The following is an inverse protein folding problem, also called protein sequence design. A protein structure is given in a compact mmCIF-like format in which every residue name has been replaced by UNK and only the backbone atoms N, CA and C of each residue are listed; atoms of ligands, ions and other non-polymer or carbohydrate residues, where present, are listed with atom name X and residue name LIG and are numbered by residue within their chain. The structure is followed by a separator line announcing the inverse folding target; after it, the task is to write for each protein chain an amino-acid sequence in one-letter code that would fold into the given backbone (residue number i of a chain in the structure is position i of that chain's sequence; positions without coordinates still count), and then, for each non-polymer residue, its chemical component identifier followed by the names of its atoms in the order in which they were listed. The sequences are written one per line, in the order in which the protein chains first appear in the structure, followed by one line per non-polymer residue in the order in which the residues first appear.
data_IF_503617545528
#
_entry.id   IF_503617545528
#
_cell.length_a   1.000
_cell.length_b   1.000
_cell.length_c   1.000
_cell.angle_alpha   90.00
_cell.angle_beta   90.00
_cell.angle_gamma   90.00
#
_symmetry.space_group_name_H-M   'P 1'
#
loop_
_entity.id
_entity.type
_entity.pdbx_description
1 polymer ?
#
# COMPACT_ATOMS: atom_id res chain seq x y z
N UNK A 1 4.07 5.48 14.86
CA UNK A 1 4.90 5.20 13.93
C UNK A 1 4.08 4.22 13.03
N UNK A 2 4.12 4.35 11.54
CA UNK A 2 3.76 4.18 10.51
C UNK A 2 4.59 3.46 9.44
N UNK A 3 5.07 1.95 9.04
CA UNK A 3 5.85 1.58 8.21
C UNK A 3 4.71 1.26 6.98
N UNK A 4 4.64 2.29 5.79
CA UNK A 4 4.03 2.13 4.70
C UNK A 4 5.12 1.59 3.42
N UNK A 5 6.28 1.51 3.63
CA UNK A 5 7.10 1.25 2.27
C UNK A 5 6.15 -0.18 1.61
N UNK A 6 5.56 -1.15 2.35
CA UNK A 6 5.23 -1.84 1.49
C UNK A 6 4.02 -2.16 0.83
N UNK A 7 3.33 -2.84 -0.51
CA UNK A 7 2.73 -2.73 -1.05
C UNK A 7 2.11 -4.48 -0.70
N UNK A 8 0.29 -4.35 -0.49
CA UNK A 8 0.22 -5.74 -0.19
C UNK A 8 0.44 -6.74 -0.78
N UNK A 9 0.92 -7.52 -0.45
CA UNK A 9 1.59 -8.95 -1.49
C UNK A 9 1.34 -9.93 -0.06
N UNK A 10 1.25 -11.72 -0.73
CA UNK A 10 1.76 -12.48 0.06
C UNK A 10 2.64 -13.15 0.80
N UNK A 11 3.78 -12.68 0.03
CA UNK A 11 4.82 -13.03 0.73
C UNK A 11 6.16 -11.49 0.27
N UNK A 12 6.82 -10.86 1.11
CA UNK A 12 7.29 -10.06 0.75
C UNK A 12 8.48 -10.15 0.11
N UNK A 13 9.22 -9.19 -0.82
CA UNK A 13 10.16 -9.28 -1.22
C UNK A 13 11.55 -9.02 -0.41
N UNK A 14 12.85 -9.22 -0.64
CA UNK A 14 14.32 -8.95 0.08
C UNK A 14 13.80 -7.36 1.06
N UNK A 15 13.84 -6.94 0.28
CA UNK A 15 13.87 -5.22 0.62
C UNK A 15 12.98 -5.32 1.36
N UNK A 16 11.67 -5.26 1.33
CA UNK A 16 10.49 -5.32 2.33
C UNK A 16 10.71 -6.13 3.75
N UNK A 17 11.19 -7.42 3.66
CA UNK A 17 11.72 -8.19 4.46
C UNK A 17 12.96 -7.25 5.13
N UNK A 18 13.95 -7.26 5.09
CA UNK A 18 15.03 -6.42 5.20
C UNK A 18 14.51 -4.88 6.26
N UNK A 19 13.55 -3.86 5.49
CA UNK A 19 12.88 -3.30 6.12
C UNK A 19 12.08 -3.08 7.11
N UNK A 20 11.11 -3.94 7.12
CA UNK A 20 10.48 -4.52 8.76
C UNK A 20 12.02 -5.56 9.71
N UNK A 21 12.91 -5.83 9.08
CA UNK A 21 13.39 -6.64 10.22
C UNK A 21 14.24 -5.21 11.07
N UNK A 22 14.59 -4.16 10.02
CA UNK A 22 15.32 -2.80 10.39
C UNK A 22 14.06 -2.15 11.29
N UNK A 23 12.83 -2.23 11.42
CA UNK A 23 12.14 -1.35 12.03
C UNK A 23 11.34 -2.49 12.89
N UNK A 24 11.45 -3.23 13.04
CA UNK A 24 11.23 -4.24 14.31
C UNK A 24 12.33 -4.23 15.54
N UNK A 25 13.58 -3.78 14.75
CA UNK A 25 14.51 -3.76 16.03
C UNK A 25 14.37 -2.51 17.00
N UNK A 26 13.78 -1.76 16.68
CA UNK A 26 13.67 0.12 16.99
C UNK A 26 12.42 -0.42 17.92
N UNK A 27 11.23 -0.84 17.72
CA UNK A 27 10.17 -1.06 18.49
C UNK A 27 10.36 -1.92 19.82
N UNK A 28 9.87 -1.89 21.21
CA UNK A 28 10.09 -2.96 22.22
C UNK A 28 8.74 -3.97 21.79
N UNK A 29 8.96 -5.12 22.13
CA UNK A 29 7.69 -6.32 22.11
C UNK A 29 6.40 -5.56 23.15
N UNK A 30 6.58 -4.70 23.78
CA UNK A 30 5.74 -4.41 24.43
C UNK A 30 4.69 -3.06 23.74
N UNK A 31 5.22 -2.81 22.51
CA UNK A 31 4.55 -1.89 21.56
C UNK A 31 4.28 -2.50 20.55
N UNK A 32 3.14 -2.15 19.32
CA UNK A 32 2.62 -2.52 18.18
C UNK A 32 3.71 -1.90 17.57
N UNK A 33 4.73 -3.00 16.53
CA UNK A 33 5.02 -2.73 15.05
C UNK A 33 3.63 -2.59 13.60
N UNK A 34 3.71 -1.26 13.48
CA UNK A 34 2.28 -0.87 12.59
C UNK A 34 3.37 -1.17 11.30
N UNK A 35 2.49 -2.23 10.50
CA UNK A 35 2.99 -1.97 8.87
C UNK A 35 1.99 -2.26 7.73
N UNK A 36 1.28 -0.79 7.72
CA UNK A 36 0.74 -0.27 6.92
C UNK A 36 0.80 -0.98 5.06
N UNK A 37 0.06 -1.92 4.93
CA UNK A 37 0.09 -2.02 3.40
C UNK A 37 -0.85 -1.64 1.77
N UNK A 38 -0.04 -0.89 1.39
CA UNK A 38 -0.51 -0.14 0.54
C UNK A 38 -1.05 -1.17 -0.93
N UNK A 39 -2.65 -1.28 -1.08
CA UNK A 39 -3.59 -2.26 -2.02
C UNK A 39 -4.04 -1.64 -2.73
N UNK A 40 -3.85 -0.45 -3.05
CA UNK A 40 -4.18 0.95 -4.37
C UNK A 40 -3.51 0.79 -5.84
N UNK A 41 -2.85 -0.94 -5.82
CA UNK A 41 -2.01 -1.29 -6.86
C UNK A 41 -2.22 -2.08 -7.45
N UNK A 42 -1.83 -2.39 -9.21
CA UNK A 42 -2.24 -3.50 -9.85
C UNK A 42 -1.57 -5.00 -9.02
N UNK A 43 -2.09 -6.09 -9.62
CA UNK A 43 -1.35 -7.61 -9.61
C UNK A 43 -0.17 -7.43 -10.52
N UNK A 44 0.17 -6.29 -11.02
CA UNK A 44 1.37 -6.42 -11.98
C UNK A 44 2.75 -6.88 -11.59
N UNK A 45 3.19 -7.39 -12.20
CA UNK A 45 4.73 -8.20 -12.03
C UNK A 45 5.97 -6.85 -11.75
N UNK A 46 5.45 -5.80 -11.55
CA UNK A 46 6.18 -4.83 -10.72
C UNK A 46 6.01 -4.94 -9.38
N UNK A 47 5.24 -4.95 -9.19
CA UNK A 47 4.59 -5.23 -7.59
C UNK A 47 4.74 -6.25 -6.77
N UNK A 48 3.95 -7.48 -8.22
CA UNK A 48 4.08 -8.67 -8.01
C UNK A 48 2.94 -9.64 -6.82
N UNK A 49 2.00 -8.58 -6.29
CA UNK A 49 1.27 -8.47 -5.01
C UNK A 49 0.92 -9.98 -5.53
N UNK A 50 -0.02 -10.86 -6.39
CA UNK A 50 -0.35 -11.99 -6.42
C UNK A 50 0.61 -13.13 -6.52
N UNK A 51 2.11 -13.03 -5.81
CA UNK A 51 2.84 -14.19 -6.01
C UNK A 51 3.30 -14.45 -4.98
N UNK A 52 3.92 -15.66 -4.62
CA UNK A 52 4.66 -16.02 -3.41
C UNK A 52 6.19 -16.27 -4.62
N UNK A 53 6.73 -14.96 -3.59
CA UNK A 53 8.09 -14.63 -4.26
C UNK A 53 9.16 -15.47 -3.67
N UNK A 54 9.93 -16.29 -4.02
CA UNK A 54 11.53 -17.34 -3.96
C UNK A 54 12.35 -16.48 -4.83
N UNK A 55 13.58 -16.71 -4.72
CA UNK A 55 14.83 -16.86 -5.47
C UNK A 55 15.01 -17.15 -6.83
N UNK A 56 14.32 -18.67 -7.30
CA UNK A 56 14.33 -19.38 -8.28
C UNK A 56 13.06 -19.73 -9.32
N UNK A 57 11.92 -20.18 -8.42
CA UNK A 57 11.09 -20.36 -8.88
C UNK A 57 9.64 -19.69 -7.64
N UNK A 58 9.45 -18.21 -8.21
CA UNK A 58 8.29 -17.76 -7.43
C UNK A 58 6.87 -18.04 -8.26
N UNK A 59 5.98 -18.49 -7.19
CA UNK A 59 4.65 -18.89 -7.48
C UNK A 59 3.75 -18.07 -8.03
N UNK A 60 3.16 -17.90 -8.86
CA UNK A 60 2.11 -16.93 -9.75
C UNK A 60 0.96 -17.51 -9.12
N UNK A 61 -0.04 -16.84 -8.37
CA UNK A 61 -1.88 -17.55 -7.88
C UNK A 61 -2.47 -17.38 -8.96
N UNK A 62 -2.39 -15.87 -9.47
CA UNK A 62 -3.81 -15.46 -10.41
C UNK A 62 -3.26 -15.67 -12.21
N UNK A 63 -4.73 -15.66 -12.49
CA UNK A 63 -4.37 -15.86 -14.20
C UNK A 63 -4.19 -14.46 -14.84
N UNK A 64 -3.96 -14.86 -15.82
CA UNK A 64 -2.98 -13.68 -16.54
C UNK A 64 -3.86 -12.62 -17.01
N UNK A 65 -5.51 -12.97 -16.80
CA UNK A 65 -6.71 -12.37 -17.08
C UNK A 65 -6.69 -11.20 -15.78
N UNK A 66 -5.92 -11.29 -14.70
CA UNK A 66 -6.06 -10.08 -13.61
C UNK A 66 -4.69 -9.46 -13.11
N UNK A 67 -3.97 -9.73 -14.45
CA UNK A 67 -2.70 -8.86 -14.10
C UNK A 67 -2.07 -7.47 -13.62
N UNK A 68 -3.35 -6.53 -14.81
CA UNK A 68 -3.77 -5.48 -14.04
C UNK A 68 -5.00 -4.97 -13.56
N UNK A 69 -5.57 -6.40 -12.56
CA UNK A 69 -6.71 -5.87 -11.84
C UNK A 69 -6.01 -5.59 -10.31
N UNK A 70 -7.17 -4.21 -9.72
CA UNK A 70 -6.73 -4.01 -8.64
C UNK A 70 -6.62 -4.93 -7.81
N UNK A 71 -5.67 -4.55 -6.42
CA UNK A 71 -5.62 -5.17 -5.37
C UNK A 71 -6.25 -5.09 -4.14
N UNK A 72 -6.82 -4.06 -4.22
CA UNK A 72 -7.82 -3.78 -3.06
C UNK A 72 -9.02 -4.20 -3.47
N UNK A 73 -9.65 -4.82 -2.40
CA UNK A 73 -10.64 -6.07 -2.19
C UNK A 73 -10.88 -6.79 -3.46
N UNK A 74 -9.99 -7.11 -3.44
CA UNK A 74 -10.34 -8.62 -4.98
C UNK A 74 -10.48 -10.12 -4.15
N UNK A 75 -10.53 -10.67 -4.79
CA UNK A 75 -11.58 -11.55 -4.34
C UNK A 75 -10.56 -12.77 -4.75
N UNK A 76 -10.20 -13.93 -3.91
CA UNK A 76 -10.16 -15.40 -4.04
C UNK A 76 -10.06 -15.79 -5.61
N UNK A 77 -9.02 -15.96 -6.58
CA UNK A 77 -9.73 -16.94 -7.90
C UNK A 77 -9.48 -18.14 -7.52
N UNK A 78 -9.99 -19.04 -8.96
CA UNK A 78 -9.87 -20.87 -8.83
C UNK A 78 -8.58 -21.30 -8.49
N UNK A 79 -7.27 -20.72 -9.40
CA UNK A 79 -5.78 -20.58 -9.76
C UNK A 79 -5.16 -20.81 -8.38
N UNK A 80 -5.84 -20.03 -7.28
CA UNK A 80 -5.08 -19.99 -6.08
C UNK A 80 -5.07 -20.80 -5.26
N UNK A 81 -5.91 -21.57 -5.19
CA UNK A 81 -6.12 -22.98 -4.10
C UNK A 81 -5.54 -23.92 -5.07
N UNK A 82 -5.51 -24.33 -6.48
CA UNK A 82 -4.81 -24.99 -7.14
C UNK A 82 -3.06 -24.84 -7.33
N UNK A 83 -2.77 -23.67 -7.05
CA UNK A 83 -1.69 -23.24 -7.06
C UNK A 83 -0.91 -23.73 -5.79
N UNK A 84 -1.44 -23.15 -4.52
CA UNK A 84 -1.10 -23.60 -3.43
C UNK A 84 -0.85 -25.25 -3.26
N UNK A 85 -1.79 -26.01 -3.66
CA UNK A 85 -1.36 -27.73 -3.84
C UNK A 85 0.21 -28.32 -4.41
N UNK A 86 0.70 -27.23 -4.92
CA UNK A 86 1.63 -27.78 -5.23
C UNK A 86 2.73 -27.14 -4.55
N UNK A 87 2.89 -26.18 -3.36
CA UNK A 87 3.75 -25.32 -2.30
C UNK A 87 4.16 -26.70 -1.46
N UNK A 88 5.75 -26.41 -0.94
CA UNK A 88 5.71 -27.64 0.31
C UNK A 88 4.60 -26.79 1.34
N UNK A 89 4.64 -28.43 1.99
CA UNK A 89 3.89 -28.77 3.35
C UNK A 89 4.25 -27.94 4.62
N UNK A 90 5.58 -27.47 4.27
CA UNK A 90 6.06 -26.58 5.50
C UNK A 90 5.53 -25.18 5.42
N UNK A 91 5.46 -24.56 4.19
CA UNK A 91 5.27 -22.98 3.63
C UNK A 91 3.39 -23.43 4.12
N UNK A 92 2.93 -23.98 3.81
CA UNK A 92 1.39 -24.05 3.74
C UNK A 92 0.81 -24.41 5.20
N UNK A 93 1.43 -24.68 6.20
CA UNK A 93 1.18 -24.46 7.48
C UNK A 93 1.09 -23.16 7.88
N UNK A 94 1.60 -22.35 7.50
CA UNK A 94 1.48 -20.91 7.83
C UNK A 94 0.60 -19.75 6.65
N UNK A 95 -0.03 -20.59 5.65
CA UNK A 95 -1.13 -20.02 5.09
C UNK A 95 -2.25 -20.44 5.93
N UNK A 96 -3.13 -19.26 5.42
CA UNK A 96 -4.66 -19.07 5.71
C UNK A 96 -5.23 -20.26 4.86
N UNK A 97 -6.57 -20.51 5.35
CA UNK A 97 -7.35 -21.61 4.22
C UNK A 97 -7.68 -20.37 2.97
N UNK A 98 -7.69 -20.66 1.71
CA UNK A 98 -7.68 -19.81 1.00
C UNK A 98 -9.05 -20.49 0.10
N UNK A 99 -10.32 -19.13 0.17
CA UNK A 99 -11.67 -20.06 0.03
C UNK A 99 -11.94 -19.23 -1.26
N UNK A 100 -12.06 -19.76 -2.86
CA UNK A 100 -12.66 -19.06 -3.89
C UNK A 100 -13.48 -17.75 -3.37
N UNK A 101 -13.32 -16.95 -3.62
CA UNK A 101 -14.50 -16.06 -4.03
C UNK A 101 -14.56 -15.01 -2.73
N UNK A 102 -13.89 -15.64 -1.35
CA UNK A 102 -13.37 -15.03 -0.40
C UNK A 102 -12.67 -13.45 -0.50
N UNK A 103 -11.88 -12.67 0.28
CA UNK A 103 -11.15 -11.48 0.60
C UNK A 103 -9.72 -12.17 -0.22
N UNK A 104 -9.28 -11.78 -0.56
CA UNK A 104 -8.04 -12.26 -1.26
C UNK A 104 -6.83 -10.78 -0.37
N UNK A 105 -7.20 -9.68 0.10
CA UNK A 105 -6.55 -8.71 0.59
C UNK A 105 -6.12 -9.18 2.40
N UNK A 106 -7.33 -9.88 2.86
CA UNK A 106 -7.63 -10.15 4.01
C UNK A 106 -6.27 -11.61 4.20
N UNK A 107 -6.88 -12.26 2.78
CA UNK A 107 -5.69 -13.61 3.18
C UNK A 107 -4.34 -13.16 2.63
N UNK A 108 -3.94 -12.20 2.22
CA UNK A 108 -2.74 -11.92 1.61
C UNK A 108 -2.16 -11.56 3.28
N UNK A 109 -2.50 -10.05 3.70
CA UNK A 109 -2.23 -9.94 4.96
C UNK A 109 -2.32 -10.79 6.10
N UNK A 110 -2.98 -11.63 5.93
CA UNK A 110 -2.44 -12.38 7.17
C UNK A 110 -1.90 -13.87 6.63
N UNK A 111 -1.38 -13.90 5.95
CA UNK A 111 -0.67 -14.20 5.11
C UNK A 111 1.09 -14.25 5.52
N UNK A 112 0.99 -12.49 5.11
CA UNK A 112 2.19 -12.43 5.35
C UNK A 112 2.70 -11.91 6.94
N UNK A 113 1.85 -11.24 7.53
CA UNK A 113 1.90 -11.36 9.04
C UNK A 113 2.63 -12.31 9.97
N UNK A 114 1.52 -14.03 9.44
CA UNK A 114 2.75 -15.05 10.22
C UNK A 114 3.18 -15.78 9.72
N UNK A 115 3.78 -15.64 8.68
CA UNK A 115 5.34 -15.41 8.17
C UNK A 115 6.56 -14.65 8.51
N UNK A 116 6.57 -13.40 8.71
CA UNK A 116 6.67 -12.42 9.35
C UNK A 116 7.45 -12.64 10.50
N UNK A 117 6.17 -12.70 11.62
CA UNK A 117 6.20 -12.95 12.97
C UNK A 117 6.95 -13.77 13.11
N UNK A 118 6.95 -15.23 12.34
CA UNK A 118 7.73 -16.67 12.24
C UNK A 118 9.47 -15.81 12.02
N UNK A 119 9.68 -15.27 11.15
CA UNK A 119 10.73 -14.81 10.48
C UNK A 119 11.95 -14.23 11.75
N UNK A 120 11.07 -13.10 11.32
CA UNK A 120 11.51 -12.01 12.67
C UNK A 120 11.23 -12.78 14.29
N UNK A 121 10.62 -13.44 14.47
CA UNK A 121 10.43 -14.43 16.38
C UNK A 121 9.94 -12.96 17.34
N UNK A 122 8.95 -12.29 16.37
CA UNK A 122 8.47 -11.13 17.24
C UNK A 122 6.72 -11.17 17.18
N UNK A 123 6.15 -11.05 17.75
CA UNK A 123 4.50 -11.55 17.74
C UNK A 123 3.62 -10.30 17.60
N UNK A 124 4.22 -8.82 18.28
CA UNK A 124 3.48 -7.02 18.31
C UNK A 124 3.57 -6.95 16.68
N UNK A 125 3.50 -7.54 15.60
CA UNK A 125 3.51 -7.18 14.27
C UNK A 125 2.38 -6.98 13.77
N UNK A 126 1.89 -5.77 13.35
CA UNK A 126 0.73 -5.59 12.89
C UNK A 126 0.41 -5.33 11.79
N UNK A 127 0.15 -6.11 10.62
CA UNK A 127 -0.51 -5.80 9.36
C UNK A 127 -1.80 -5.02 9.25
N UNK A 128 -1.75 -3.84 8.49
CA UNK A 128 -3.04 -3.68 8.16
C UNK A 128 -3.09 -2.88 6.35
N UNK A 129 -4.73 -2.69 5.99
CA UNK A 129 -4.49 -2.46 4.46
C UNK A 129 -4.87 -1.05 4.96
N UNK A 130 -3.84 -0.29 4.68
CA UNK A 130 -4.14 1.40 4.50
C UNK A 130 -5.17 2.20 3.13
N UNK A 131 -5.29 1.36 2.55
CA UNK A 131 -6.73 1.81 1.77
C UNK A 131 -7.99 1.42 1.80
N UNK A 132 -8.41 0.34 2.76
CA UNK A 132 -9.08 0.09 3.15
C UNK A 132 -9.43 1.02 4.83
N UNK A 133 -8.42 1.14 5.29
CA UNK A 133 -8.53 2.23 6.82
C UNK A 133 -8.66 3.49 6.21
N UNK A 134 -8.17 3.99 4.73
CA UNK A 134 -9.26 5.09 4.60
C UNK A 134 -10.12 5.19 4.00
N UNK A 135 -10.59 4.46 3.24
CA UNK A 135 -11.77 3.82 2.83
C UNK A 135 -13.23 4.19 3.77
N UNK A 136 -12.61 3.76 5.38
CA UNK A 136 -13.67 3.33 6.25
C UNK A 136 -13.29 5.06 6.69
N UNK A 137 -12.44 5.22 6.66
CA UNK A 137 -12.21 7.07 7.49
C UNK A 137 -12.96 7.85 6.43
N UNK A 138 -13.32 7.87 5.18
CA UNK A 138 -13.80 8.78 4.28
C UNK A 138 -14.86 8.42 4.35
N UNK A 139 -15.85 7.09 4.35
CA UNK A 139 -16.92 6.68 4.78
C UNK A 139 -17.86 7.25 6.02
N UNK A 140 -17.23 7.65 7.02
CA UNK A 140 -17.73 8.68 7.87
C UNK A 140 -17.42 10.03 7.93
N UNK A 141 -16.32 10.63 7.75
CA UNK A 141 -15.77 12.37 7.91
C UNK A 141 -17.30 12.75 6.17
N UNK A 142 -17.36 11.97 5.21
CA UNK A 142 -17.71 12.52 4.13
C UNK A 142 -19.50 12.87 4.58
N UNK A 143 -20.07 12.56 5.66
CA UNK A 143 -20.96 12.83 6.17
C UNK A 143 -21.03 14.10 6.95
N UNK A 144 -19.89 14.68 7.41
CA UNK A 144 -19.62 15.44 8.29
C UNK A 144 -19.62 16.78 7.43
N UNK A 145 -20.20 17.58 7.37
CA UNK A 145 -20.40 18.71 6.52
C UNK A 145 -18.99 19.72 7.07
N UNK A 146 -18.76 19.79 8.40
CA UNK A 146 -17.59 20.24 8.38
C UNK A 146 -16.75 19.52 8.21
N UNK A 147 -16.35 18.70 8.02
CA UNK A 147 -14.96 17.98 7.77
C UNK A 147 -14.75 18.26 6.14
N UNK A 148 -13.30 18.44 6.49
CA UNK A 148 -12.21 19.11 5.03
C UNK A 148 -12.56 18.21 4.20
N UNK A 149 -12.84 16.46 3.91
CA UNK A 149 -13.20 15.82 2.79
C UNK A 149 -14.91 16.24 2.41
N UNK A 150 -15.68 16.52 3.23
CA UNK A 150 -16.88 16.72 2.56
C UNK A 150 -16.64 18.15 1.61
N UNK A 151 -15.87 19.12 2.67
CA UNK A 151 -15.46 20.40 1.84
C UNK A 151 -15.50 20.15 0.29
N UNK A 152 -13.55 19.08 0.29
CA UNK A 152 -13.07 19.38 -0.71
C UNK A 152 -14.35 18.36 -1.95
N UNK A 153 -15.06 17.44 -1.56
CA UNK A 153 -16.25 17.01 -2.62
C UNK A 153 -17.08 17.95 -2.95
N UNK A 154 -18.05 18.27 -2.26
CA UNK A 154 -19.07 18.69 -1.85
C UNK A 154 -19.64 20.49 -1.88
N UNK A 155 -18.37 20.91 -1.43
CA UNK A 155 -18.32 22.67 -1.27
C UNK A 155 -17.42 22.95 -2.44
N UNK A 156 -18.56 24.42 -3.36
CA UNK A 156 -17.88 24.18 -4.99
C UNK A 156 -16.73 25.03 -4.64
N UNK A 157 -16.51 26.38 -3.91
CA UNK A 157 -15.57 27.21 -3.84
C UNK A 157 -14.47 26.52 -3.10
N UNK A 158 -14.53 25.46 -2.02
CA UNK A 158 -13.51 24.71 -1.55
C UNK A 158 -12.72 23.66 -2.27
N UNK A 159 -13.59 22.76 -3.24
CA UNK A 159 -13.34 21.85 -4.54
C UNK A 159 -12.52 22.44 -5.56
N UNK A 160 -13.13 23.83 -5.78
CA UNK A 160 -12.14 25.03 -7.31
C UNK A 160 -10.74 24.93 -6.83
N UNK A 161 -10.91 25.46 -5.03
CA UNK A 161 -9.38 26.26 -4.50
C UNK A 161 -8.91 24.58 -4.58
N UNK A 162 -8.65 23.65 -4.42
CA UNK A 162 -8.18 22.13 -4.20
C UNK A 162 -7.59 22.21 -5.54
N UNK A 163 -8.57 21.96 -6.84
CA UNK A 163 -8.17 21.75 -8.27
C UNK A 163 -7.39 22.40 -8.58
N UNK A 164 -7.12 23.38 -7.98
CA UNK A 164 -6.23 24.79 -8.47
C UNK A 164 -4.95 24.15 -8.32
N UNK A 165 -4.53 23.67 -7.24
CA UNK A 165 -3.52 23.28 -6.79
C UNK A 165 -3.37 21.95 -7.17
N UNK A 166 -4.28 21.43 -7.22
CA UNK A 166 -4.10 19.74 -7.17
C UNK A 166 -4.46 19.56 -8.77
N UNK A 167 -4.76 20.05 -10.00
CA UNK A 167 -5.31 20.38 -11.32
C UNK A 167 -4.88 18.64 -11.80
N UNK A 168 -6.42 18.09 -12.27
CA UNK A 168 -6.63 16.54 -12.67
C UNK A 168 -5.83 15.65 -11.56
N UNK A 169 -5.63 15.81 -10.48
CA UNK A 169 -5.39 15.07 -9.52
C UNK A 169 -6.18 13.63 -9.19
N UNK A 170 -5.30 12.35 -9.04
CA UNK A 170 -6.56 11.01 -8.84
C UNK A 170 -6.75 10.67 -7.32
N UNK A 171 -8.00 10.95 -7.27
CA UNK A 171 -8.55 10.87 -6.03
C UNK A 171 -8.88 9.25 -6.02
N UNK A 172 -9.35 8.85 -6.82
CA UNK A 172 -9.26 6.93 -6.67
C UNK A 172 -9.07 6.39 -7.79
N UNK A 173 -9.13 4.71 -7.09
CA UNK A 173 -8.48 3.83 -8.63
C UNK A 173 -10.40 3.04 -8.49
N UNK A 174 -10.43 3.26 -10.13
CA UNK A 174 -11.68 2.26 -10.22
C UNK A 174 -11.23 0.60 -11.29
N UNK A 175 -11.71 -0.24 -10.39
CA UNK A 175 -11.71 -1.62 -11.14
C UNK A 175 -12.61 -1.22 -12.63
N UNK A 176 -12.12 -2.03 -13.37
CA UNK A 176 -12.70 -2.16 -14.51
C UNK A 176 -12.55 -3.43 -15.36
N UNK A 177 -13.27 -3.83 -16.33
CA UNK A 177 -13.65 -5.00 -16.93
C UNK A 177 -13.26 -4.17 -18.65
N UNK A 178 -11.97 -5.11 -19.13
CA UNK A 178 -11.63 -4.78 -20.50
C UNK A 178 -11.74 -5.76 -21.44
N UNK A 179 -13.18 -6.21 -21.79
CA UNK A 179 -13.38 -7.42 -22.50
C UNK A 179 -13.05 -8.91 -21.48
N UNK A 180 -12.68 -9.28 -21.24
CA UNK A 180 -12.25 -10.39 -20.52
C UNK A 180 -11.32 -10.37 -19.36
N UNK A 181 -9.90 -8.92 -19.88
CA UNK A 181 -9.56 -8.69 -18.63
C UNK A 181 -9.45 -7.87 -17.60
N UNK A 182 -8.97 -7.75 -16.68
CA UNK A 182 -9.28 -7.07 -15.47
C UNK A 182 -8.03 -5.73 -15.43
N UNK A 183 -8.28 -4.34 -15.18
CA UNK A 183 -7.61 -3.57 -15.26
C UNK A 183 -7.89 -2.15 -14.00
N UNK A 184 -7.10 -1.13 -14.07
CA UNK A 184 -7.87 0.06 -13.23
C UNK A 184 -7.78 0.85 -14.03
N UNK A 185 -8.97 1.89 -13.75
CA UNK A 185 -8.95 3.34 -14.19
C UNK A 185 -8.73 4.48 -13.30
N UNK A 186 -7.98 5.54 -13.41
CA UNK A 186 -8.37 6.61 -12.51
C UNK A 186 -9.11 7.68 -12.30
N UNK A 187 -9.56 7.89 -11.54
CA UNK A 187 -10.94 8.69 -10.83
C UNK A 187 -10.39 10.03 -10.79
N UNK A 188 -10.23 10.99 -11.76
CA UNK A 188 -10.01 12.32 -11.53
C UNK A 188 -10.86 13.08 -10.71
N UNK A 189 -10.53 14.54 -10.02
CA UNK A 189 -11.50 15.18 -9.52
C UNK A 189 -11.48 16.41 -10.62
N UNK A 190 -12.72 16.67 -10.82
CA UNK A 190 -13.36 18.03 -11.81
C UNK A 190 -14.97 18.57 -10.74
N UNK A 191 -14.61 19.46 -11.29
CA UNK A 191 -15.69 20.46 -11.29
C UNK A 191 -16.80 20.31 -10.17
N UNK A 192 -17.46 19.28 -10.52
CA UNK A 192 -19.02 18.92 -10.06
C UNK A 192 -19.02 17.09 -10.39
N UNK A 193 -17.50 16.07 -10.56
CA UNK A 193 -17.83 14.66 -11.01
C UNK A 193 -16.24 14.00 -10.56
N UNK A 194 -16.62 12.91 -9.76
CA UNK A 194 -15.23 12.31 -10.42
C UNK A 194 -15.33 11.51 -11.55
N UNK A 195 -13.94 11.73 -12.88
CA UNK A 195 -14.19 10.66 -13.97
C UNK A 195 -13.16 10.31 -14.09
N UNK A 196 -13.51 8.93 -14.66
CA UNK A 196 -12.37 7.96 -15.78
C UNK A 196 -12.67 8.35 -16.88
N UNK A 197 -12.47 6.86 -17.45
CA UNK A 197 -12.84 6.60 -18.94
C UNK A 197 -13.91 6.08 -19.21
N UNK A 198 -14.24 5.28 -18.96
CA UNK A 198 -15.58 4.50 -18.57
C UNK A 198 -16.74 4.82 -17.59
N UNK A 199 -16.25 5.82 -16.60
CA UNK A 199 -17.23 6.19 -15.68
C UNK A 199 -17.31 7.39 -14.81
N UNK A 200 -18.43 8.29 -14.21
CA UNK A 200 -18.58 9.39 -14.02
C UNK A 200 -19.61 8.91 -12.80
N UNK A 201 -18.58 10.01 -11.13
CA UNK A 201 -19.79 9.99 -10.07
C UNK A 201 -19.43 11.13 -10.27
N UNK A 202 -21.26 11.72 -9.84
CA UNK A 202 -21.42 13.11 -9.79
C UNK A 202 -20.98 13.54 -8.07
N UNK A 203 -21.01 14.78 -7.93
CA UNK A 203 -20.39 15.37 -6.61
C UNK A 203 -21.44 16.44 -6.23
N UNK A 204 -23.12 15.70 -6.54
CA UNK A 204 -24.04 16.09 -5.86
C UNK A 204 -25.09 15.87 -4.59
N UNK A 205 -24.54 14.56 -4.24
CA UNK A 205 -25.09 13.94 -3.48
C UNK A 205 -23.91 13.13 -2.74
N UNK A 206 -23.19 13.24 -1.41
CA UNK A 206 -22.57 12.54 -0.68
C UNK A 206 -22.96 11.06 -0.83
N UNK A 207 -23.88 10.93 -0.28
CA UNK A 207 -24.09 9.41 -0.19
C UNK A 207 -23.82 8.42 -1.61
N UNK A 208 -23.77 8.90 -2.90
CA UNK A 208 -23.24 8.37 -4.22
C UNK A 208 -21.92 8.40 -3.76
N UNK A 209 -21.15 9.28 -3.57
CA UNK A 209 -19.67 8.80 -3.02
C UNK A 209 -19.23 7.79 -2.10
N UNK A 210 -20.01 7.98 -0.97
CA UNK A 210 -20.19 7.47 0.09
C UNK A 210 -20.11 5.55 -0.55
N UNK A 211 -21.31 5.64 -1.03
CA UNK A 211 -21.87 4.19 -1.20
C UNK A 211 -20.48 3.12 -2.42
N UNK A 212 -20.04 4.11 -2.98
CA UNK A 212 -19.45 3.79 -4.09
C UNK A 212 -17.86 3.34 -3.41
N UNK A 213 -17.87 3.83 -2.16
CA UNK A 213 -16.55 3.71 -1.20
C UNK A 213 -16.80 2.53 -0.50
N UNK A 214 -18.04 2.32 -0.08
CA UNK A 214 -18.37 1.26 0.72
C UNK A 214 -18.51 0.04 0.23
N UNK A 215 -18.78 0.10 -1.10
CA UNK A 215 -19.12 -1.20 -1.84
C UNK A 215 -17.85 -1.56 -2.31
N UNK A 216 -16.51 -0.99 -2.50
CA UNK A 216 -14.96 -1.31 -3.09
C UNK A 216 -15.18 -0.59 -4.24
N UNK A 217 -16.33 -0.48 -5.02
CA UNK A 217 -16.67 -0.37 -6.82
C UNK A 217 -14.87 1.69 -6.66
N UNK A 218 -14.50 1.72 -5.75
CA UNK A 218 -13.22 2.61 -5.53
C UNK A 218 -12.50 2.72 -4.69
N UNK A 219 -11.02 2.72 -4.68
CA UNK A 219 -10.11 2.35 -3.67
C UNK A 219 -9.69 4.03 -3.47
N UNK A 220 -9.41 4.53 -2.28
CA UNK A 220 -8.79 5.72 -2.39
C UNK A 220 -7.44 5.46 -3.00
N UNK A 221 -7.20 6.94 -3.24
CA UNK A 221 -5.75 6.69 -4.51
C UNK A 221 -4.22 7.26 -3.01
N UNK A 222 -3.26 7.15 -3.59
CA UNK A 222 -2.18 7.32 -2.67
C UNK A 222 -2.51 9.52 -2.53
N UNK A 223 -2.92 10.04 -2.92
CA UNK A 223 -3.03 11.42 -2.10
C UNK A 223 -4.10 11.20 -1.00
N UNK A 224 -4.97 10.75 -1.32
CA UNK A 224 -6.01 10.63 -0.63
C UNK A 224 -5.85 10.10 1.06
N UNK A 225 -4.76 9.24 0.72
CA UNK A 225 -4.61 7.70 1.87
C UNK A 225 -3.20 8.60 2.59
N UNK A 226 -2.89 9.61 2.14
CA UNK A 226 -1.42 10.30 2.77
C UNK A 226 -2.10 11.72 2.81
N UNK A 227 -2.88 12.59 3.13
CA UNK A 227 -3.56 13.05 2.96
C UNK A 227 -4.19 12.85 4.48
N UNK A 228 -4.83 11.81 4.96
CA UNK A 228 -5.85 11.13 6.23
C UNK A 228 -4.41 10.43 6.76
N UNK A 229 -3.74 9.83 6.59
CA UNK A 229 -2.88 9.58 7.40
C UNK A 229 -1.79 10.69 7.80
N UNK A 230 -0.93 11.04 6.99
CA UNK A 230 0.65 12.10 7.62
C UNK A 230 -0.13 13.27 7.36
N UNK A 231 -1.00 14.26 7.05
CA UNK A 231 -1.18 15.54 7.13
C UNK A 231 -2.62 15.70 8.09
N UNK A 232 -4.02 14.99 8.09
CA UNK A 232 -4.89 15.59 9.23
C UNK A 232 -4.83 14.68 10.26
N UNK A 233 -4.16 13.39 10.37
CA UNK A 233 -3.73 12.52 11.57
C UNK A 233 -2.24 12.32 12.25
N UNK A 234 -1.23 13.55 11.39
CA UNK A 234 -0.17 13.47 11.56
C UNK A 234 0.71 12.18 12.06
N UNK A 235 0.29 10.65 11.59
CA UNK A 235 1.37 9.52 11.36
C UNK A 235 2.57 9.96 10.90
N UNK A 236 3.69 9.51 11.68
CA UNK A 236 5.00 9.47 11.00
C UNK A 236 5.01 8.32 10.12
N UNK A 237 4.59 8.57 8.61
CA UNK A 237 4.61 7.33 8.20
C UNK A 237 6.27 7.15 7.36
N UNK A 238 7.03 6.23 7.57
CA UNK A 238 7.85 5.74 7.09
C UNK A 238 7.81 4.89 5.90
N UNK A 239 8.34 5.33 4.34
CA UNK A 239 8.59 5.15 3.18
C UNK A 239 9.73 4.92 2.66
N UNK A 240 9.35 4.32 0.99
CA UNK A 240 10.44 4.42 0.35
C UNK A 240 10.65 5.57 -0.22
N UNK A 241 11.85 5.63 -1.44
CA UNK A 241 12.13 6.82 -1.83
C UNK A 241 11.23 7.40 -2.69
N UNK A 242 10.13 6.81 -3.14
CA UNK A 242 8.93 7.42 -4.15
C UNK A 242 8.13 8.77 -2.93
N UNK A 243 8.09 7.51 -1.96
CA UNK A 243 7.20 8.43 -0.67
C UNK A 243 8.24 9.88 -0.25
N UNK A 244 9.40 9.60 0.07
CA UNK A 244 10.17 10.78 0.71
C UNK A 244 10.41 11.86 -1.00
N UNK A 245 9.66 11.24 -1.89
CA UNK A 245 9.84 12.38 -3.12
C UNK A 245 8.37 13.48 -3.46
N UNK A 246 7.39 12.32 -3.17
CA UNK A 246 6.32 12.66 -3.43
C UNK A 246 5.79 13.61 -2.19
N UNK A 247 5.77 12.69 -0.92
CA UNK A 247 5.32 13.68 0.19
C UNK A 247 5.83 15.24 0.39
N UNK A 248 6.92 15.80 0.24
CA UNK A 248 6.89 16.78 0.25
C UNK A 248 6.42 17.86 -0.65
N UNK A 249 6.12 17.32 -1.90
CA UNK A 249 5.36 18.25 -2.87
C UNK A 249 3.83 18.24 -2.40
N UNK A 250 3.13 16.86 -1.87
CA UNK A 250 2.29 17.27 -1.11
C UNK A 250 1.59 17.97 -0.11
N UNK A 251 2.74 18.51 0.78
CA UNK A 251 2.67 19.41 1.76
C UNK A 251 2.77 20.80 1.05
N UNK A 252 4.04 21.05 0.18
CA UNK A 252 4.02 22.33 -0.29
C UNK A 252 2.53 22.74 -1.11
N UNK A 253 2.01 21.42 -1.56
CA UNK A 253 0.72 22.01 -2.40
C UNK A 253 -0.26 21.94 -1.47
N UNK A 254 -0.43 21.20 0.06
CA UNK A 254 -1.37 21.30 0.63
C UNK A 254 -1.29 22.25 1.44
N UNK A 255 -0.53 23.18 1.72
CA UNK A 255 0.05 24.20 2.53
C UNK A 255 -0.28 25.65 2.47
N UNK A 256 -0.54 25.64 0.99
CA UNK A 256 -1.41 26.84 -0.28
C UNK A 256 -3.03 27.03 0.26
N UNK A 257 -3.19 26.05 0.81
CA UNK A 257 -4.87 25.88 0.79
C UNK A 257 -5.10 26.82 2.54
N UNK A 258 -5.95 27.41 2.50
CA UNK A 258 -6.19 27.99 3.77
C UNK A 258 -6.35 27.53 4.49
N UNK A 259 -8.06 26.77 3.88
CA UNK A 259 -8.90 25.65 5.44
C UNK A 259 -8.19 24.79 5.41
N UNK A 260 -6.90 24.23 5.23
CA UNK A 260 -6.09 23.07 5.68
C UNK A 260 -4.95 23.88 6.74
N UNK A 261 -5.02 25.66 6.85
CA UNK A 261 -3.84 26.16 8.03
C UNK A 261 -4.23 25.48 9.33
N UNK A 262 -5.03 25.34 10.27
CA UNK A 262 -5.45 24.70 11.10
C UNK A 262 -4.63 23.20 11.52
N UNK A 263 -4.29 22.14 10.18
CA UNK A 263 -3.15 21.27 10.54
C UNK A 263 -2.10 21.51 10.45
N UNK A 264 -1.77 22.84 10.79
CA UNK A 264 0.00 22.78 10.56
C UNK A 264 0.81 22.02 9.42
N UNK A 265 0.30 22.03 8.35
CA UNK A 265 0.56 21.20 7.51
C UNK A 265 1.94 21.34 7.28
N UNK A 266 2.61 22.35 7.04
CA UNK A 266 4.15 22.70 7.19
C UNK A 266 5.15 22.25 7.74
N UNK A 267 4.65 21.74 8.89
CA UNK A 267 5.36 21.29 10.69
C UNK A 267 5.59 19.73 10.23
N UNK A 268 4.40 19.34 9.18
CA UNK A 268 3.90 17.63 8.99
C UNK A 268 5.18 17.07 8.64
N UNK A 269 6.59 15.84 9.38
CA UNK A 269 7.34 15.19 8.62
C UNK A 269 7.36 14.25 7.61
N UNK A 270 7.96 14.54 6.52
CA UNK A 270 7.34 13.67 4.61
C UNK A 270 8.40 13.44 4.78
N UNK A 271 9.68 12.72 5.13
CA UNK A 271 10.89 12.47 4.57
C UNK A 271 11.53 11.39 5.11
N UNK A 272 10.67 10.76 6.05
CA UNK A 272 10.76 9.36 7.03
C UNK A 272 11.29 8.37 5.99
N UNK A 273 12.54 8.43 5.31
CA UNK A 273 13.16 7.24 4.58
C UNK A 273 13.17 5.71 5.62
N UNK A 274 12.30 4.71 4.95
CA UNK A 274 13.28 3.02 5.31
C UNK A 274 13.35 2.42 4.20
N UNK A 275 14.61 2.08 4.78
CA UNK A 275 15.32 1.29 3.23
C UNK A 275 16.10 0.30 3.42
N UNK A 276 16.77 -0.43 2.99
CA UNK A 276 17.97 -1.79 2.71
C UNK A 276 17.94 -2.71 2.41
N UNK A 277 19.18 -3.42 2.43
CA UNK A 277 18.94 -4.53 1.58
C UNK A 277 19.95 -5.51 2.53
N UNK A 278 19.85 -6.86 2.75
CA UNK A 278 20.95 -7.57 3.56
C UNK A 278 21.89 -7.38 2.91
N UNK A 279 23.51 -7.46 3.46
CA UNK A 279 24.84 -7.35 2.95
C UNK A 279 25.19 -8.57 2.54
N UNK A 280 24.90 -9.74 3.26
CA UNK A 280 25.07 -11.06 3.13
C UNK A 280 24.20 -12.15 2.42
N UNK A 281 23.56 -11.60 2.08
CA UNK A 281 22.36 -12.29 0.73
C UNK A 281 21.52 -11.52 0.40
N UNK A 282 22.23 -10.83 -1.03
CA UNK A 282 20.51 -9.95 -2.08
C UNK A 282 19.54 -10.76 -1.96
N UNK A 283 19.22 -11.67 -1.80
CA UNK A 283 17.91 -13.02 -2.16
C UNK A 283 17.43 -13.59 -0.64
N UNK A 284 17.17 -12.86 0.38
CA UNK A 284 16.91 -13.78 0.94
C UNK A 284 15.09 -13.09 0.97
N UNK A 285 14.68 -14.61 0.89
CA UNK A 285 12.96 -14.66 0.72
C UNK A 285 12.62 -15.17 1.57
N UNK A 286 11.50 -14.14 2.06
CA UNK A 286 10.56 -14.88 3.09
C UNK A 286 10.13 -16.17 3.04
N UNK A 287 9.43 -16.67 1.92
CA UNK A 287 8.98 -18.04 2.03
C UNK A 287 10.37 -19.51 1.60
N UNK A 288 11.52 -18.89 0.84
CA UNK A 288 12.23 -19.80 0.96
C UNK A 288 12.96 -19.80 2.70
N UNK A 289 13.10 -19.04 3.59
CA UNK A 289 13.32 -19.57 4.91
C UNK A 289 12.64 -19.96 5.28
N UNK A 290 11.33 -20.52 5.29
CA UNK A 290 9.84 -21.08 5.93
C UNK A 290 10.18 -22.41 5.62
N UNK A 291 10.77 -22.46 3.74
CA UNK A 291 10.13 -24.06 3.27
C UNK A 291 12.02 -24.70 3.77
N UNK A 292 13.15 -23.98 3.62
CA UNK A 292 13.79 -24.83 4.35
C UNK A 292 14.30 -24.70 5.60
N UNK A 293 13.68 -24.31 6.73
CA UNK A 293 13.55 -24.10 8.08
C UNK A 293 15.03 -23.33 8.55
N UNK A 294 15.55 -22.56 7.78
CA UNK A 294 16.62 -21.40 7.90
C UNK A 294 15.98 -20.64 8.70
N UNK A 295 17.22 -20.14 9.76
CA UNK A 295 16.63 -18.77 10.02
C UNK A 295 17.76 -17.69 9.92
N UNK A 296 16.77 -16.14 10.09
CA UNK A 296 17.50 -15.22 9.27
C UNK A 296 18.37 -15.02 10.52
N UNK A 297 19.77 -14.64 10.11
CA UNK A 297 21.24 -14.75 10.59
C UNK A 297 22.09 -13.25 9.92
N UNK A 298 21.03 -12.55 10.73
CA UNK A 298 21.34 -10.91 10.65
C UNK A 298 21.50 -10.39 12.11
N UNK A 299 23.14 -9.78 12.11
CA UNK A 299 23.22 -9.26 12.98
C UNK A 299 22.78 -8.08 13.24
N UNK A 300 22.41 -7.90 14.73
CA UNK A 300 21.94 -6.35 15.24
C UNK A 300 22.22 -5.24 15.08
N UNK A 301 23.77 -5.72 15.42
CA UNK A 301 24.75 -4.52 15.44
C UNK A 301 25.01 -4.39 13.77
N UNK A 302 24.25 -4.67 13.06
CA UNK A 302 24.46 -4.30 11.49
C UNK A 302 24.88 -2.50 11.28
N UNK A 303 25.62 -1.95 11.06
CA UNK A 303 25.72 -0.28 10.95
C UNK A 303 24.71 0.19 9.53
N UNK A 304 23.83 0.86 9.58
CA UNK A 304 23.10 1.33 8.62
C UNK A 304 23.65 1.04 7.33
N UNK A 305 24.55 2.22 7.24
CA UNK A 305 25.45 1.98 5.73
C UNK A 305 25.56 0.65 5.03
N UNK A 306 25.82 -0.01 5.80
CA UNK A 306 26.38 -1.74 5.56
C UNK A 306 25.05 -1.97 4.69
N UNK A 307 23.43 -1.56 5.46
CA UNK A 307 22.17 -2.34 4.57
C UNK A 307 22.19 -1.41 3.16
N UNK A 308 23.13 -0.11 2.65
CA UNK A 308 22.58 1.07 2.03
C UNK A 308 23.68 0.67 0.60
N UNK A 309 24.91 0.25 1.14
CA UNK A 309 26.13 -0.46 0.26
C UNK A 309 25.02 -1.72 -0.91
N UNK A 310 24.73 -2.11 -0.72
CA UNK A 310 24.20 -3.07 -1.83
C UNK A 310 22.94 -2.52 -2.93
N UNK A 311 22.57 -1.12 -1.77
CA UNK A 311 21.68 -0.70 -2.86
C UNK A 311 22.05 0.84 -3.43
N UNK A 312 24.03 0.66 -3.58
CA UNK A 312 24.45 2.13 -4.06
C UNK A 312 24.30 2.66 -5.37
N UNK A 313 24.35 1.60 -6.27
CA UNK A 313 24.22 1.81 -7.42
C UNK A 313 22.81 2.71 -7.82
N UNK A 314 21.70 1.84 -7.27
CA UNK A 314 20.34 2.41 -7.30
C UNK A 314 20.10 3.64 -6.59
N UNK A 315 20.48 3.75 -5.42
CA UNK A 315 20.72 5.26 -4.72
C UNK A 315 21.42 6.58 -5.92
N UNK A 316 22.68 6.03 -6.12
CA UNK A 316 23.25 6.87 -6.65
C UNK A 316 22.83 7.47 -8.33
N UNK A 317 22.64 6.50 -9.30
CA UNK A 317 21.85 6.37 -10.53
C UNK A 317 20.43 6.00 -10.22
N UNK A 318 20.22 6.28 -9.53
CA UNK A 318 18.17 6.15 -9.50
C UNK A 318 17.33 6.70 -10.56
N UNK A 319 16.54 5.38 -11.05
CA UNK A 319 15.98 5.79 -12.31
C UNK A 319 16.16 7.00 -13.19
N UNK A 320 17.48 6.65 -13.58
CA UNK A 320 18.15 7.89 -15.18
C UNK A 320 17.55 7.16 -16.53
N UNK A 321 16.52 5.91 -16.31
CA UNK A 321 16.14 5.71 -17.39
C UNK A 321 14.41 5.34 -17.61
N UNK A 322 13.80 5.66 -17.88
CA UNK A 322 12.37 6.47 -17.87
C UNK A 322 11.94 7.26 -18.51
N UNK A 323 12.36 7.26 -19.97
CA UNK A 323 11.76 8.21 -20.38
C UNK A 323 10.44 8.04 -21.31
#
# INVERSE_FOLDING_TARGET
MLQTAPHLGVTEGPRMLCINWLGSLAVSEKEFYVVGMFSGIPFSNHSRPGRINRKNDGVNLFPSTMQDALVYKSKIPDKLPEKLNTLPEKLLKFLPQAVVGASYTQWALQTCQHLERKILNKNNLIYLDINEIVAEYLVQVLKNRLHIFHKIFFHPEIRQQFIKVFPKEIMFYAPVMNGKYEDIENMILLEESLKSKSREILLDNPEILIQEIKEGRICPSLILTFIVLSFLNQFKCFGSFAQVEYLPIYQEKLAKLEFLKIFKIETVATSNLTTGIFPNDLNIFPADLIIYGEKLKQKEEILFGELLLPMKDKLIHGRQNKK
#
